data_IF_838689960981
#
_entry.id   IF_838689960981
#
_cell.length_a   1.000
_cell.length_b   1.000
_cell.length_c   1.000
_cell.angle_alpha   90.00
_cell.angle_beta   90.00
_cell.angle_gamma   90.00
#
_symmetry.space_group_name_H-M   'P 1'
#
loop_
_entity.id
_entity.type
_entity.pdbx_description
1 polymer ?
#
# COMPACT_ATOMS: atom_id res chain seq x y z
N UNK A 1 -11.90 29.60 -15.49
CA UNK A 1 -10.38 28.59 -16.25
C UNK A 1 -10.31 28.19 -15.03
N UNK A 2 -10.23 26.88 -14.77
CA UNK A 2 -10.24 26.11 -13.18
C UNK A 2 -9.05 25.95 -13.13
N UNK A 3 -8.30 26.42 -11.83
CA UNK A 3 -6.92 26.09 -11.96
C UNK A 3 -6.78 24.23 -11.97
N UNK A 4 -5.45 23.73 -12.31
CA UNK A 4 -5.05 22.68 -11.93
C UNK A 4 -4.92 22.02 -10.11
N UNK A 5 -5.71 21.22 -9.81
CA UNK A 5 -5.44 20.75 -8.40
C UNK A 5 -4.48 20.00 -8.83
N UNK A 6 -3.36 20.20 -7.92
CA UNK A 6 -2.06 19.57 -7.52
C UNK A 6 -2.21 18.07 -7.19
N UNK A 7 -1.45 17.04 -7.74
CA UNK A 7 -1.51 15.73 -7.70
C UNK A 7 -0.33 15.06 -7.51
N UNK A 8 -0.10 14.62 -6.83
CA UNK A 8 1.17 13.47 -7.15
C UNK A 8 2.46 13.90 -7.58
N UNK A 9 2.89 15.38 -8.04
CA UNK A 9 3.55 16.27 -9.05
C UNK A 9 5.27 15.45 -8.32
N UNK A 10 5.51 14.74 -8.50
CA UNK A 10 6.46 13.86 -8.16
C UNK A 10 7.05 13.87 -10.07
N UNK A 11 7.85 14.81 -10.93
CA UNK A 11 8.07 14.94 -12.15
C UNK A 11 8.21 14.09 -12.58
N UNK A 12 8.81 12.84 -11.57
CA UNK A 12 9.22 11.56 -13.06
C UNK A 12 7.96 10.33 -12.96
N UNK A 13 7.16 10.32 -11.74
CA UNK A 13 6.13 9.59 -11.96
C UNK A 13 5.05 9.76 -12.67
N UNK A 14 4.47 11.13 -13.05
CA UNK A 14 3.53 12.12 -14.37
C UNK A 14 4.18 11.79 -15.74
N UNK A 15 5.46 12.02 -15.59
CA UNK A 15 6.23 11.98 -17.06
C UNK A 15 6.37 10.40 -17.29
N UNK A 16 6.68 9.68 -16.41
CA UNK A 16 6.26 8.02 -16.69
C UNK A 16 5.00 7.69 -17.11
N UNK A 17 3.80 7.80 -16.54
CA UNK A 17 2.67 8.44 -16.79
C UNK A 17 2.19 8.39 -18.07
N UNK A 18 2.66 9.45 -18.46
CA UNK A 18 2.57 10.39 -20.15
C UNK A 18 3.16 9.81 -20.98
N UNK A 19 4.53 8.92 -20.68
CA UNK A 19 5.26 8.11 -21.68
C UNK A 19 4.67 6.62 -21.51
N UNK A 20 3.82 6.08 -20.84
CA UNK A 20 3.13 5.07 -21.02
C UNK A 20 1.93 5.10 -21.80
N UNK A 21 0.77 6.51 -21.74
CA UNK A 21 0.11 6.92 -22.89
C UNK A 21 0.45 7.08 -23.74
N UNK A 22 1.10 7.68 -24.41
CA UNK A 22 2.14 7.49 -25.81
C UNK A 22 2.20 6.92 -25.92
N UNK A 23 2.40 5.54 -25.74
CA UNK A 23 3.46 4.28 -26.01
C UNK A 23 2.67 3.58 -26.70
N UNK A 24 3.02 2.83 -27.53
CA UNK A 24 2.56 2.15 -29.03
C UNK A 24 1.73 0.95 -28.06
N UNK A 25 1.86 0.41 -27.12
CA UNK A 25 1.29 -0.35 -26.48
C UNK A 25 0.03 -0.15 -26.18
N UNK A 26 0.30 1.23 -25.17
CA UNK A 26 -1.29 1.80 -24.87
C UNK A 26 -2.14 2.03 -26.29
N UNK A 27 -1.32 3.26 -27.25
CA UNK A 27 -2.02 2.80 -28.87
C UNK A 27 -2.82 1.38 -28.90
N UNK A 28 -2.49 0.89 -29.60
CA UNK A 28 -2.30 -0.52 -29.34
C UNK A 28 -4.00 -1.00 -28.75
N UNK A 29 -3.58 -0.74 -27.07
CA UNK A 29 -5.10 -1.26 -26.24
C UNK A 29 -5.85 -0.59 -26.28
N UNK A 30 -5.96 0.61 -26.70
CA UNK A 30 -6.70 1.49 -26.74
C UNK A 30 -8.10 1.06 -28.17
N UNK A 31 -7.01 0.77 -29.12
CA UNK A 31 -7.50 0.07 -30.69
C UNK A 31 -8.37 -1.07 -30.11
N UNK A 32 -7.74 -2.00 -29.54
CA UNK A 32 -8.46 -3.07 -29.20
C UNK A 32 -9.66 -2.86 -28.44
N UNK A 33 -9.67 -1.78 -27.44
CA UNK A 33 -10.85 -1.95 -26.83
C UNK A 33 -11.86 -0.72 -27.33
N UNK A 34 -11.78 -0.25 -28.10
CA UNK A 34 -12.60 0.92 -28.99
C UNK A 34 -13.88 0.68 -29.00
N UNK A 35 -13.96 -0.93 -29.24
CA UNK A 35 -15.95 -1.11 -29.67
C UNK A 35 -16.37 -1.20 -28.33
N UNK A 36 -15.63 -1.82 -26.82
CA UNK A 36 -16.00 -2.22 -26.01
C UNK A 36 -16.53 -0.77 -25.29
N UNK A 37 -15.29 -0.06 -25.30
CA UNK A 37 -15.62 1.58 -24.56
C UNK A 37 -16.54 2.55 -25.23
N UNK A 38 -17.12 2.15 -26.59
CA UNK A 38 -18.12 3.20 -27.28
C UNK A 38 -19.62 2.58 -26.60
N UNK A 39 -19.90 1.35 -26.13
CA UNK A 39 -20.46 0.78 -25.22
C UNK A 39 -21.08 0.94 -23.69
N UNK A 40 -20.10 1.62 -22.96
CA UNK A 40 -19.92 1.89 -22.10
C UNK A 40 -20.92 3.53 -21.76
N UNK A 41 -21.08 4.03 -22.38
CA UNK A 41 -22.09 5.47 -21.80
C UNK A 41 -23.31 5.26 -21.50
N UNK A 42 -23.83 4.74 -21.41
CA UNK A 42 -25.34 4.57 -21.04
C UNK A 42 -24.99 3.85 -19.67
N UNK A 43 -23.89 3.17 -18.66
CA UNK A 43 -23.59 3.09 -17.72
C UNK A 43 -23.33 3.81 -17.21
N UNK A 44 -22.41 5.20 -17.48
CA UNK A 44 -21.73 5.78 -16.98
C UNK A 44 -22.05 7.71 -16.56
N UNK A 45 -23.01 7.51 -16.36
CA UNK A 45 -23.57 8.76 -16.49
C UNK A 45 -22.89 10.51 -16.55
N UNK A 46 -22.53 9.73 -18.14
CA UNK A 46 -21.64 11.37 -18.34
C UNK A 46 -20.32 11.32 -18.30
N UNK A 47 -19.82 11.08 -17.73
CA UNK A 47 -18.56 10.13 -17.61
C UNK A 47 -17.71 9.70 -18.79
N UNK A 48 -16.21 10.57 -18.53
CA UNK A 48 -15.23 10.14 -19.90
C UNK A 48 -14.75 8.90 -20.14
N UNK A 49 -15.45 8.21 -21.27
CA UNK A 49 -15.06 6.90 -21.84
C UNK A 49 -13.69 7.02 -22.29
N UNK A 50 -12.58 6.49 -21.76
CA UNK A 50 -11.23 6.81 -22.07
C UNK A 50 -10.75 5.36 -21.39
N UNK A 51 -9.59 4.68 -22.39
CA UNK A 51 -8.88 4.01 -21.76
C UNK A 51 -7.74 4.60 -20.86
N UNK A 52 -7.44 6.06 -20.51
CA UNK A 52 -7.11 6.67 -19.36
C UNK A 52 -7.68 6.93 -18.28
N UNK A 53 -8.80 6.93 -18.46
CA UNK A 53 -10.08 7.11 -17.37
C UNK A 53 -10.61 5.57 -17.15
N UNK A 54 -9.51 4.06 -17.53
CA UNK A 54 -10.49 3.12 -16.90
C UNK A 54 -10.33 2.54 -15.56
N UNK A 55 -9.22 3.15 -14.49
CA UNK A 55 -9.93 2.43 -13.34
C UNK A 55 -10.71 3.14 -12.82
N UNK A 56 -11.62 4.02 -13.03
CA UNK A 56 -12.68 5.27 -12.55
C UNK A 56 -13.92 4.54 -13.44
N UNK A 57 -13.54 4.51 -14.52
CA UNK A 57 -14.85 3.79 -15.29
C UNK A 57 -15.18 1.97 -14.29
N UNK A 58 -13.69 1.16 -14.29
CA UNK A 58 -14.00 0.16 -13.29
C UNK A 58 -14.91 0.17 -11.97
N UNK A 59 -14.27 0.95 -11.29
CA UNK A 59 -14.79 1.42 -10.06
C UNK A 59 -16.07 2.17 -10.13
N UNK A 60 -16.54 2.94 -10.96
CA UNK A 60 -18.08 3.42 -10.32
C UNK A 60 -18.80 2.19 -11.14
N UNK A 61 -18.46 1.49 -12.11
CA UNK A 61 -19.33 0.32 -12.48
C UNK A 61 -19.24 -0.66 -11.45
N UNK A 62 -18.35 -1.12 -10.76
CA UNK A 62 -18.68 -2.38 -9.85
C UNK A 62 -19.15 -1.59 -8.46
N UNK A 63 -18.96 -0.49 -7.79
CA UNK A 63 -19.66 0.29 -6.88
C UNK A 63 -21.00 0.24 -7.03
N UNK A 64 -21.51 0.62 -8.28
CA UNK A 64 -23.22 0.75 -9.04
C UNK A 64 -23.53 -0.74 -9.08
N UNK A 65 -22.59 -2.12 -9.68
CA UNK A 65 -23.29 -3.10 -9.74
C UNK A 65 -23.49 -3.92 -8.16
N UNK A 66 -22.56 -3.27 -7.28
CA UNK A 66 -22.57 -3.98 -5.78
C UNK A 66 -24.03 -3.57 -4.89
N UNK A 67 -24.05 -2.08 -5.46
CA UNK A 67 -25.08 -1.08 -4.69
C UNK A 67 -26.48 -1.16 -5.29
N UNK A 68 -26.85 -1.03 -6.69
CA UNK A 68 -27.84 -1.05 -6.93
C UNK A 68 -28.14 -2.50 -8.07
N UNK A 69 -29.13 -3.23 -7.65
CA UNK A 69 -29.73 -4.13 -7.86
C UNK A 69 -30.32 -3.92 -9.68
N UNK A 70 -30.66 -2.90 -9.41
CA UNK A 70 -31.71 -2.64 -11.05
C UNK A 70 -30.31 -2.40 -12.63
N UNK A 71 -29.04 -1.47 -11.98
CA UNK A 71 -27.84 -1.21 -12.45
C UNK A 71 -27.40 -2.38 -12.94
N UNK A 72 -27.46 -3.56 -11.57
CA UNK A 72 -26.76 -5.00 -12.00
C UNK A 72 -27.55 -5.79 -12.69
N UNK A 73 -29.02 -5.44 -12.67
CA UNK A 73 -29.90 -6.39 -13.67
C UNK A 73 -29.54 -5.56 -15.50
N UNK A 74 -29.38 -4.82 -15.41
CA UNK A 74 -29.33 -4.36 -16.65
C UNK A 74 -27.87 -3.94 -17.08
N UNK A 75 -26.65 -4.21 -16.76
CA UNK A 75 -25.40 -4.40 -16.94
C UNK A 75 -24.95 -6.24 -17.89
N UNK A 76 -25.00 -5.71 -19.08
CA UNK A 76 -24.58 -7.06 -19.75
C UNK A 76 -23.41 -8.35 -18.68
N UNK A 77 -23.70 -9.27 -18.69
CA UNK A 77 -23.14 -10.10 -17.73
C UNK A 77 -21.45 -10.52 -18.26
N UNK A 78 -21.42 -9.93 -19.78
CA UNK A 78 -19.69 -10.56 -20.20
C UNK A 78 -19.35 -9.19 -20.10
N UNK A 79 -19.81 -7.93 -19.35
CA UNK A 79 -19.03 -6.78 -19.21
C UNK A 79 -18.27 -7.17 -18.32
N UNK A 80 -18.44 -7.16 -17.35
CA UNK A 80 -17.45 -7.63 -15.78
C UNK A 80 -16.23 -7.47 -16.13
N UNK A 81 -16.19 -8.86 -17.16
CA UNK A 81 -14.85 -9.48 -17.11
C UNK A 81 -13.87 -8.34 -18.56
N UNK A 82 -14.21 -7.65 -18.66
CA UNK A 82 -13.98 -6.46 -20.20
C UNK A 82 -13.39 -5.41 -19.37
N UNK A 83 -14.07 -4.28 -18.56
CA UNK A 83 -13.71 -3.55 -17.57
C UNK A 83 -13.03 -3.91 -16.78
N UNK A 84 -13.35 -4.93 -16.19
CA UNK A 84 -12.09 -5.64 -15.21
C UNK A 84 -10.63 -5.79 -15.46
N UNK A 85 -10.69 -6.52 -16.47
CA UNK A 85 -9.75 -6.53 -17.49
C UNK A 85 -8.69 -5.31 -17.86
N UNK A 86 -9.37 -4.78 -18.31
CA UNK A 86 -9.01 -3.14 -18.72
C UNK A 86 -8.55 -2.49 -17.54
N UNK A 87 -9.05 -2.13 -16.44
CA UNK A 87 -8.45 -1.59 -15.47
C UNK A 87 -7.43 -2.67 -14.79
N UNK A 88 -7.12 -3.01 -14.66
CA UNK A 88 -6.36 -4.18 -13.92
C UNK A 88 -4.93 -4.16 -15.25
N UNK A 89 -5.00 -4.07 -16.35
CA UNK A 89 -4.14 -3.89 -16.98
C UNK A 89 -3.76 -2.54 -17.78
N UNK A 90 -4.34 -1.64 -17.13
CA UNK A 90 -4.10 0.04 -17.02
C UNK A 90 -3.22 -0.11 -15.43
N UNK A 91 -4.18 -0.51 -14.61
CA UNK A 91 -3.34 -0.36 -13.09
C UNK A 91 -1.84 -1.28 -12.98
N UNK A 92 -2.08 -2.07 -13.60
CA UNK A 92 -0.70 -2.92 -14.03
C UNK A 92 0.49 -2.18 -14.75
N UNK A 93 0.25 -1.22 -15.47
CA UNK A 93 1.27 -0.77 -16.47
C UNK A 93 1.50 1.00 -15.87
N UNK A 94 0.66 1.33 -15.12
CA UNK A 94 0.95 2.16 -14.18
C UNK A 94 1.53 2.27 -12.86
N UNK A 95 1.35 0.69 -12.37
CA UNK A 95 2.17 0.90 -10.77
C UNK A 95 2.84 -0.09 -10.94
N UNK A 96 3.74 -0.28 -12.03
CA UNK A 96 4.77 -1.29 -12.22
C UNK A 96 5.65 -0.64 -12.98
N UNK A 97 7.41 -1.35 -12.89
CA UNK A 97 8.09 -1.48 -13.90
C UNK A 97 8.73 -2.88 -13.84
N UNK A 98 9.57 -2.65 -15.61
CA UNK A 98 10.46 -4.21 -15.66
C UNK A 98 11.24 -4.37 -14.44
N UNK A 99 12.40 -3.09 -14.25
CA UNK A 99 12.99 -2.51 -13.51
C UNK A 99 12.75 -2.26 -12.35
N UNK A 100 13.40 -3.17 -11.03
CA UNK A 100 12.74 -3.06 -9.79
C UNK A 100 13.20 -2.28 -9.12
N UNK A 101 14.17 -0.79 -9.35
CA UNK A 101 13.99 0.43 -9.05
C UNK A 101 13.34 1.25 -10.09
N UNK A 102 12.68 0.94 -10.70
CA UNK A 102 12.08 1.65 -12.02
C UNK A 102 10.84 2.74 -11.05
N UNK A 103 10.44 3.52 -11.11
CA UNK A 103 9.72 4.69 -10.95
C UNK A 103 8.13 4.04 -10.64
N UNK A 104 7.62 2.97 -11.52
CA UNK A 104 6.37 2.21 -11.06
C UNK A 104 6.34 1.26 -10.01
N UNK A 105 7.27 1.02 -9.68
CA UNK A 105 7.70 0.31 -8.43
C UNK A 105 7.78 1.17 -6.79
N UNK A 106 7.66 2.02 -7.52
CA UNK A 106 8.31 3.25 -6.11
C UNK A 106 7.31 3.60 -5.17
N UNK A 107 6.20 3.41 -5.45
CA UNK A 107 4.86 4.43 -4.83
C UNK A 107 4.55 4.49 -3.49
N UNK A 108 5.19 5.59 -2.59
CA UNK A 108 4.18 6.59 -2.48
C UNK A 108 4.82 7.71 -2.46
N UNK A 109 4.26 8.98 -2.71
CA UNK A 109 4.74 10.64 -2.38
C UNK A 109 3.36 11.00 -1.87
N UNK A 110 3.94 11.12 -0.76
CA UNK A 110 3.02 12.38 0.41
C UNK A 110 1.51 12.74 -0.38
N UNK A 111 0.39 12.16 -0.09
CA UNK A 111 -0.83 12.95 -0.30
C UNK A 111 -0.47 14.43 0.32
N UNK A 112 -0.89 14.96 -0.38
CA UNK A 112 -1.24 16.43 -0.83
C UNK A 112 -1.82 17.12 0.91
N UNK A 113 -0.74 17.83 1.65
CA UNK A 113 -1.23 18.69 2.81
C UNK A 113 -0.12 18.27 3.80
N UNK A 114 0.40 17.10 4.04
CA UNK A 114 0.73 16.37 5.23
C UNK A 114 2.21 17.84 4.93
N UNK A 115 2.30 18.53 6.02
CA UNK A 115 3.68 19.82 5.96
C UNK A 115 4.16 18.87 6.21
N UNK A 116 6.01 18.57 5.81
CA UNK A 116 6.82 18.15 5.87
C UNK A 116 7.62 18.79 6.97
N UNK A 117 7.48 18.73 7.91
CA UNK A 117 8.39 19.50 8.75
C UNK A 117 9.26 18.76 9.48
N UNK A 118 8.85 17.66 9.12
CA UNK A 118 9.91 16.72 9.74
C UNK A 118 10.70 15.38 8.85
N UNK A 119 12.12 15.36 8.83
CA UNK A 119 12.66 15.05 8.23
C UNK A 119 13.35 13.85 7.99
N UNK A 120 12.12 13.04 8.56
CA UNK A 120 12.21 11.31 8.87
C UNK A 120 11.32 11.17 8.01
N UNK A 121 10.19 11.80 7.36
CA UNK A 121 8.78 11.43 6.61
C UNK A 121 9.55 11.64 5.32
N UNK A 122 10.65 12.22 4.88
CA UNK A 122 11.11 12.07 3.26
C UNK A 122 11.78 10.57 2.69
N UNK A 123 11.74 9.41 3.74
CA UNK A 123 12.19 8.14 3.53
C UNK A 123 11.03 7.10 3.01
N UNK A 124 9.60 7.82 3.49
CA UNK A 124 8.48 6.86 3.19
C UNK A 124 8.30 6.60 1.41
N UNK A 125 9.37 7.03 0.33
CA UNK A 125 8.10 6.68 -1.10
C UNK A 125 9.01 5.57 -1.31
N UNK A 126 9.51 4.59 -0.77
CA UNK A 126 9.67 2.85 -0.74
C UNK A 126 8.31 2.09 -0.04
N UNK A 127 7.60 2.66 0.62
CA UNK A 127 7.19 2.37 1.75
C UNK A 127 7.08 1.15 2.26
N UNK A 128 6.59 0.04 1.44
CA UNK A 128 6.94 -1.51 2.14
C UNK A 128 7.79 -2.22 2.26
N UNK A 129 9.01 -1.68 1.82
CA UNK A 129 10.31 -2.69 1.76
C UNK A 129 11.02 -1.87 2.69
N UNK A 130 11.16 -0.96 3.37
CA UNK A 130 12.23 -0.42 4.37
C UNK A 130 11.24 -1.05 5.33
N UNK A 131 9.99 -0.62 5.72
CA UNK A 131 9.14 -1.24 6.83
C UNK A 131 8.79 -2.41 6.93
N UNK A 132 8.29 -3.44 5.74
CA UNK A 132 9.12 -4.93 6.31
C UNK A 132 10.04 -4.93 6.68
N UNK A 133 11.23 -4.39 6.30
CA UNK A 133 12.79 -5.11 6.58
C UNK A 133 12.63 -4.73 8.01
N UNK A 134 12.37 -3.63 8.63
CA UNK A 134 12.06 -3.32 9.46
C UNK A 134 11.59 -4.30 10.44
N UNK A 135 10.20 -4.73 10.15
CA UNK A 135 9.38 -5.66 11.03
C UNK A 135 9.82 -6.69 11.51
N UNK A 136 10.43 -7.18 9.86
CA UNK A 136 11.17 -8.74 10.10
C UNK A 136 12.48 -8.29 11.01
N UNK A 137 13.38 -7.10 11.28
CA UNK A 137 14.37 -7.67 11.78
C UNK A 137 13.73 -7.70 13.27
N UNK A 138 12.79 -6.30 13.44
CA UNK A 138 12.26 -6.75 15.17
C UNK A 138 11.69 -7.98 15.33
N UNK A 139 11.05 -8.76 14.50
CA UNK A 139 10.41 -10.30 14.76
C UNK A 139 11.71 -10.97 15.12
N UNK A 140 12.88 -10.82 14.45
CA UNK A 140 13.83 -11.70 14.51
C UNK A 140 14.79 -11.67 15.88
N UNK A 141 14.62 -10.06 16.16
CA UNK A 141 15.22 -9.77 17.63
C UNK A 141 15.03 -10.79 18.66
N UNK A 142 15.86 -11.41 19.17
CA UNK A 142 15.68 -12.15 20.12
C UNK A 142 15.47 -11.86 22.12
N UNK A 143 16.28 -10.45 21.73
CA UNK A 143 15.69 -9.56 23.27
C UNK A 143 14.51 -9.03 23.72
N UNK A 144 13.97 -8.88 22.49
CA UNK A 144 12.19 -8.35 22.59
C UNK A 144 11.76 -8.62 21.19
N UNK A 145 11.22 -9.66 20.79
CA UNK A 145 10.54 -10.18 19.66
C UNK A 145 9.55 -9.26 19.20
N UNK A 146 9.47 -8.15 18.03
CA UNK A 146 7.94 -8.40 17.55
C UNK A 146 7.08 -9.62 16.86
N UNK A 147 5.81 -10.04 17.93
CA UNK A 147 5.31 -11.22 17.26
C UNK A 147 4.24 -10.90 16.45
N UNK A 148 3.96 -9.78 16.56
CA UNK A 148 2.90 -9.44 15.14
C UNK A 148 3.16 -8.01 14.35
N UNK A 149 3.31 -7.61 13.34
CA UNK A 149 3.35 -6.61 12.77
C UNK A 149 1.99 -6.66 11.85
N UNK A 150 1.42 -5.68 11.94
CA UNK A 150 -0.22 -5.11 11.09
C UNK A 150 -0.20 -4.25 10.33
N UNK A 151 -0.36 -4.03 8.51
CA UNK A 151 0.07 -3.04 7.98
C UNK A 151 -1.47 -2.81 7.25
N UNK A 152 -2.27 -1.77 7.14
CA UNK A 152 -3.32 -1.23 6.53
C UNK A 152 -2.93 -0.62 4.92
N UNK A 153 -3.15 -1.20 4.19
CA UNK A 153 -2.87 -0.43 3.07
C UNK A 153 -3.53 -0.48 1.54
N UNK A 154 -3.47 0.67 0.99
CA UNK A 154 -4.56 0.70 -0.30
C UNK A 154 -3.78 -0.11 -1.27
N UNK A 155 -5.04 -0.75 -2.41
CA UNK A 155 -4.93 -1.84 -2.86
C UNK A 155 -3.19 -1.62 -4.36
N UNK A 156 -3.29 -0.61 -4.39
CA UNK A 156 -2.03 -0.02 -5.50
C UNK A 156 -0.59 -0.43 -5.14
N UNK A 157 -0.57 -0.21 -3.69
CA UNK A 157 1.14 -0.82 -3.41
C UNK A 157 1.11 -2.10 -4.11
N UNK A 158 0.01 -3.23 -3.89
CA UNK A 158 -0.04 -4.67 -4.37
C UNK A 158 0.33 -4.78 -5.66
N UNK A 159 0.09 -4.01 -6.50
CA UNK A 159 0.25 -3.81 -7.57
C UNK A 159 1.97 -3.94 -8.15
N UNK A 160 2.61 -3.04 -7.41
CA UNK A 160 4.13 -3.04 -7.03
C UNK A 160 5.15 -4.23 -6.74
N UNK A 161 4.33 -3.82 -5.07
CA UNK A 161 4.36 -5.01 -4.28
C UNK A 161 4.63 -6.70 -4.63
N UNK A 162 3.69 -7.16 -5.23
CA UNK A 162 2.94 -8.08 -5.89
C UNK A 162 4.20 -8.64 -7.49
N UNK A 163 4.34 -7.63 -8.18
CA UNK A 163 5.59 -7.75 -8.86
C UNK A 163 7.08 -7.63 -8.13
N UNK A 164 6.84 -7.76 -6.98
CA UNK A 164 8.31 -7.21 -6.19
C UNK A 164 8.57 -7.72 -4.74
N UNK A 165 8.16 -8.23 -4.29
CA UNK A 165 7.68 -9.16 -3.48
C UNK A 165 6.23 -9.96 -2.61
N UNK A 166 6.76 -10.40 -1.46
CA UNK A 166 5.40 -10.82 -0.94
C UNK A 166 6.12 -11.61 0.77
N UNK A 167 5.12 -11.43 1.54
CA UNK A 167 5.75 -12.35 2.97
C UNK A 167 4.56 -12.34 4.26
N UNK A 168 4.90 -13.46 4.90
CA UNK A 168 5.03 -13.88 6.39
C UNK A 168 6.20 -14.75 7.43
N UNK A 169 6.12 -14.12 8.57
CA UNK A 169 7.69 -14.72 9.25
C UNK A 169 6.98 -16.46 9.92
N UNK A 170 7.91 -16.80 9.83
CA UNK A 170 7.37 -18.51 10.23
C UNK A 170 8.99 -18.51 11.22
N UNK A 171 8.58 -18.54 12.64
CA UNK A 171 9.52 -18.99 13.53
C UNK A 171 9.39 -20.77 13.39
N UNK A 172 10.02 -21.49 13.16
CA UNK A 172 10.16 -22.82 13.30
C UNK A 172 11.30 -23.74 14.45
N UNK A 173 10.93 -24.80 14.83
CA UNK A 173 10.55 -24.87 16.27
C UNK A 173 11.87 -25.00 17.27
N UNK A 174 11.48 -25.41 18.54
CA UNK A 174 12.13 -25.41 19.59
C UNK A 174 13.29 -25.57 20.10
N UNK A 175 14.10 -26.18 18.63
CA UNK A 175 15.73 -27.01 18.22
C UNK A 175 16.34 -25.58 18.17
N UNK A 176 16.20 -24.74 17.91
CA UNK A 176 17.04 -23.28 17.10
C UNK A 176 17.58 -23.60 16.06
N UNK A 177 17.94 -22.33 15.46
CA UNK A 177 18.19 -22.12 13.83
C UNK A 177 17.77 -20.39 13.61
N UNK A 178 18.07 -20.33 11.94
CA UNK A 178 17.48 -19.06 11.83
C UNK A 178 16.22 -19.30 11.23
N UNK A 179 15.70 -17.80 11.60
CA UNK A 179 13.90 -17.52 10.96
C UNK A 179 13.28 -17.88 9.87
N UNK A 180 12.45 -18.41 9.39
CA UNK A 180 11.82 -18.60 8.43
C UNK A 180 11.05 -17.98 7.60
N UNK A 181 10.75 -17.74 6.27
CA UNK A 181 9.93 -16.73 5.89
C UNK A 181 9.03 -17.76 4.67
N UNK A 182 7.69 -17.58 4.42
CA UNK A 182 6.23 -18.54 3.97
C UNK A 182 6.06 -17.17 3.29
N UNK A 183 5.33 -16.98 2.08
CA UNK A 183 4.20 -15.85 2.19
C UNK A 183 3.13 -16.84 1.68
N UNK A 184 2.13 -16.30 2.55
CA UNK A 184 0.17 -16.80 2.32
C UNK A 184 -0.69 -15.62 1.67
N UNK A 185 -1.15 -15.87 0.83
CA UNK A 185 -2.13 -14.98 0.27
C UNK A 185 -3.74 -15.42 0.55
N UNK A 186 -4.47 -14.77 0.93
CA UNK A 186 -5.84 -15.11 1.26
C UNK A 186 -6.42 -13.89 0.71
N UNK A 187 -7.35 -14.62 -0.71
CA UNK A 187 -8.27 -13.58 -1.54
C UNK A 187 -9.74 -13.77 -1.15
N UNK A 188 -10.32 -12.39 -0.16
CA UNK A 188 -11.22 -13.02 0.57
C UNK A 188 -11.94 -13.80 1.42
N UNK A 189 -13.05 -13.80 2.40
CA UNK A 189 -13.19 -14.40 3.35
C UNK A 189 -13.62 -15.90 3.39
N UNK A 190 -14.12 -16.50 2.12
CA UNK A 190 -14.41 -17.88 1.62
C UNK A 190 -13.39 -18.74 1.48
N UNK A 191 -12.18 -18.11 0.63
CA UNK A 191 -10.72 -18.67 0.48
C UNK A 191 -10.27 -19.47 1.19
N UNK A 192 -9.09 -20.20 1.14
CA UNK A 192 -7.99 -21.21 1.80
C UNK A 192 -7.00 -20.48 1.16
N UNK A 193 -5.85 -20.29 2.57
CA UNK A 193 -4.23 -19.15 2.14
C UNK A 193 -3.35 -20.21 1.16
N UNK A 194 -3.33 -19.50 0.02
CA UNK A 194 -2.46 -19.88 -0.87
C UNK A 194 -0.82 -19.62 -0.93
N UNK A 195 -0.32 -20.57 -1.09
CA UNK A 195 1.46 -20.21 -0.60
C UNK A 195 1.73 -19.84 -1.79
N UNK A 196 2.58 -18.71 -1.60
CA UNK A 196 3.24 -18.36 -3.31
C UNK A 196 4.55 -18.08 -2.84
N UNK A 197 5.77 -18.94 -3.96
CA UNK A 197 6.89 -18.51 -3.89
C UNK A 197 7.51 -16.55 -3.94
N UNK A 198 8.75 -17.29 -2.82
CA UNK A 198 9.09 -15.71 -2.62
C UNK A 198 10.15 -15.50 -3.90
N UNK A 199 9.90 -14.01 -4.90
CA UNK A 199 11.11 -13.52 -5.55
C UNK A 199 11.78 -14.58 -7.06
N UNK A 200 10.89 -14.99 -7.49
CA UNK A 200 11.33 -15.03 -8.94
C UNK A 200 11.71 -16.76 -8.74
N UNK A 201 10.70 -17.66 -8.56
CA UNK A 201 10.95 -19.13 -8.22
C UNK A 201 11.41 -19.82 -6.62
N UNK A 202 11.42 -19.08 -5.83
CA UNK A 202 11.78 -20.04 -4.57
C UNK A 202 11.49 -19.65 -3.49
N UNK A 203 11.47 -21.18 -2.91
CA UNK A 203 10.77 -21.56 -1.80
C UNK A 203 10.50 -20.77 -0.35
N UNK A 204 10.88 -21.39 0.68
CA UNK A 204 11.15 -20.92 2.32
C UNK A 204 12.52 -20.44 1.97
N UNK A 205 12.19 -19.10 2.97
CA UNK A 205 13.55 -18.30 2.76
C UNK A 205 14.30 -18.42 4.31
N UNK A 206 15.57 -17.87 4.66
CA UNK A 206 15.96 -17.53 5.97
C UNK A 206 15.81 -15.98 5.83
N UNK A 207 15.16 -15.34 6.83
CA UNK A 207 15.34 -13.41 7.76
C UNK A 207 16.38 -13.50 6.93
N UNK A 208 17.47 -13.39 6.82
CA UNK A 208 19.10 -12.85 6.44
C UNK A 208 18.62 -12.62 5.08
N UNK A 209 19.00 -13.80 4.62
CA UNK A 209 19.35 -14.21 3.24
C UNK A 209 18.31 -13.40 2.23
N UNK A 210 17.16 -13.81 2.79
CA UNK A 210 16.19 -12.53 2.45
C UNK A 210 16.08 -11.05 2.26
N UNK A 211 16.34 -10.33 3.11
CA UNK A 211 17.30 -9.42 3.27
C UNK A 211 18.52 -8.82 2.51
N UNK A 212 19.22 -9.56 2.40
CA UNK A 212 20.43 -9.20 2.00
C UNK A 212 20.53 -9.25 0.48
N UNK A 213 20.03 -10.77 -0.50
CA UNK A 213 20.02 -10.98 -1.64
C UNK A 213 18.85 -9.97 -2.53
N UNK A 214 17.55 -9.90 -1.58
CA UNK A 214 16.42 -9.37 -2.33
C UNK A 214 16.01 -7.73 -2.02
N UNK A 215 15.33 -7.88 -0.77
CA UNK A 215 15.05 -6.60 -0.38
C UNK A 215 16.33 -5.69 -0.15
N UNK A 216 17.55 -6.02 -0.18
CA UNK A 216 18.25 -4.69 0.21
C UNK A 216 18.73 -3.97 -1.41
N UNK A 217 18.72 -4.96 -2.41
CA UNK A 217 18.94 -4.44 -3.44
C UNK A 217 17.67 -3.78 -4.20
N UNK A 218 16.68 -3.79 -3.48
CA UNK A 218 15.71 -3.30 -3.92
C UNK A 218 15.24 -1.91 -3.26
N UNK A 219 15.94 -1.80 -2.01
CA UNK A 219 16.14 -0.56 -1.64
C UNK A 219 16.84 0.66 -2.35
N UNK A 220 16.05 1.54 -2.68
CA UNK A 220 16.88 2.81 -3.04
C UNK A 220 17.40 3.47 -1.54
N UNK A 221 18.37 3.31 -1.88
CA UNK A 221 19.56 3.68 -0.76
C UNK A 221 19.63 5.24 -0.79
N UNK A 222 19.07 5.66 -1.76
CA UNK A 222 19.95 7.23 -1.58
C UNK A 222 18.51 8.37 -1.69
N UNK A 223 19.25 8.78 -0.64
CA UNK A 223 18.72 10.32 -0.55
C UNK A 223 19.75 11.59 -1.32
N UNK A 224 20.34 10.84 -2.65
CA UNK A 224 21.23 11.32 -3.31
C UNK A 224 20.65 10.98 -4.86
N UNK A 225 19.69 10.20 -4.81
CA UNK A 225 19.64 9.76 -6.00
C UNK A 225 18.47 10.46 -7.76
N UNK A 226 18.79 10.16 -8.41
CA UNK A 226 17.51 11.37 -9.39
C UNK A 226 16.52 11.22 -9.12
N UNK A 227 15.69 10.16 -8.56
CA UNK A 227 14.24 10.78 -7.55
C UNK A 227 14.42 11.55 -6.12
N UNK A 228 15.43 11.83 -5.78
CA UNK A 228 15.61 12.55 -4.79
C UNK A 228 15.60 13.45 -4.98
N UNK A 229 16.34 14.05 -6.10
CA UNK A 229 16.89 14.91 -6.73
C UNK A 229 15.83 15.74 -7.76
N UNK A 230 14.70 14.76 -8.27
CA UNK A 230 13.84 15.70 -8.83
C UNK A 230 12.41 16.10 -7.57
N UNK A 231 12.02 15.52 -6.50
CA UNK A 231 11.58 15.32 -5.21
C UNK A 231 11.80 16.60 -4.92
N UNK A 232 13.19 16.99 -4.47
CA UNK A 232 13.64 18.57 -4.05
C UNK A 232 13.30 19.56 -5.10
N UNK A 233 13.26 19.52 -6.45
CA UNK A 233 13.11 20.49 -7.05
C UNK A 233 12.32 20.67 -7.50
N UNK A 234 10.71 19.70 -7.45
CA UNK A 234 9.69 20.38 -7.31
C UNK A 234 8.90 20.99 -5.64
N UNK A 235 10.15 20.63 -4.81
CA UNK A 235 9.22 21.55 -3.82
C UNK A 235 10.01 22.80 -3.83
N UNK A 236 11.16 22.89 -4.21
CA UNK A 236 11.69 24.29 -4.32
C UNK A 236 10.74 25.28 -5.00
N UNK A 237 9.82 24.91 -6.23
CA UNK A 237 9.14 25.44 -7.23
C UNK A 237 7.71 26.06 -6.59
N UNK A 238 7.33 24.74 -5.58
CA UNK A 238 5.73 24.70 -4.94
C UNK A 238 6.17 26.19 -3.89
N UNK A 239 6.99 26.18 -3.56
CA UNK A 239 7.09 27.16 -2.22
C UNK A 239 6.64 28.87 -3.07
N UNK A 240 6.80 28.88 -4.04
CA UNK A 240 7.07 30.12 -4.78
C UNK A 240 5.43 30.91 -4.74
N UNK A 241 4.16 29.47 -4.98
CA UNK A 241 2.97 30.06 -5.68
C UNK A 241 2.02 29.72 -4.77
N UNK A 242 1.74 30.19 -3.84
CA UNK A 242 0.51 29.42 -2.90
C UNK A 242 -0.39 30.69 -2.63
N UNK A 243 -1.51 31.07 -2.95
CA UNK A 243 -2.50 32.06 -2.76
C UNK A 243 -3.94 31.11 -1.73
N UNK A 244 -3.96 31.42 -0.35
CA UNK A 244 -4.75 30.79 0.53
C UNK A 244 -6.43 30.40 -0.27
N UNK A 245 -7.04 29.10 0.24
CA UNK A 245 -8.08 28.76 -0.59
C UNK A 245 -9.29 29.04 0.36
N UNK A 246 -10.07 29.19 -0.18
CA UNK A 246 -11.75 29.71 -0.03
C UNK A 246 -12.07 28.70 1.01
N UNK A 247 -12.87 29.24 2.43
CA UNK A 247 -13.22 27.91 3.27
C UNK A 247 -14.84 28.10 2.64
N UNK A 248 -15.38 26.46 2.67
CA UNK A 248 -16.64 26.20 2.42
C UNK A 248 -16.73 24.39 1.55
N UNK A 249 -15.82 23.24 1.60
CA UNK A 249 -16.43 22.63 1.04
C UNK A 249 -15.69 21.01 1.70
N UNK A 250 -16.58 19.98 2.34
CA UNK A 250 -16.31 18.64 2.56
C UNK A 250 -15.60 18.26 1.96
N UNK A 251 -14.08 17.27 1.74
CA UNK A 251 -13.73 16.56 1.28
C UNK A 251 -14.26 15.00 1.61
N UNK A 252 -15.19 14.42 1.33
CA UNK A 252 -15.33 13.44 1.79
C UNK A 252 -14.70 12.45 0.59
N UNK A 253 -13.12 12.41 1.78
CA UNK A 253 -12.61 10.98 0.82
C UNK A 253 -12.54 9.48 0.71
N UNK A 254 -12.32 8.88 0.31
CA UNK A 254 -12.17 7.17 0.34
C UNK A 254 -11.42 6.93 1.54
N UNK A 255 -10.74 6.98 1.81
CA UNK A 255 -9.67 7.15 3.21
C UNK A 255 -10.68 6.62 4.71
N UNK A 256 -11.64 7.27 4.57
CA UNK A 256 -12.45 7.48 6.03
C UNK A 256 -12.97 5.95 6.58
N UNK A 257 -13.62 5.51 5.45
CA UNK A 257 -14.59 4.10 6.00
C UNK A 257 -12.99 2.82 6.42
N UNK A 258 -12.26 3.08 5.82
CA UNK A 258 -10.71 2.16 5.95
C UNK A 258 -10.23 2.22 7.63
N UNK A 259 -9.73 3.93 7.70
CA UNK A 259 -9.43 4.09 9.10
C UNK A 259 -10.10 3.42 10.80
N UNK A 260 -11.32 4.10 10.29
CA UNK A 260 -13.01 4.12 11.21
C UNK A 260 -12.91 2.12 11.48
N UNK A 261 -12.64 1.37 10.59
CA UNK A 261 -12.76 -0.40 10.53
C UNK A 261 -11.76 -0.86 11.16
N UNK A 262 -10.88 0.02 10.81
CA UNK A 262 -9.02 -0.67 11.75
C UNK A 262 -9.36 -0.06 13.00
N UNK A 263 -9.66 1.14 13.68
CA UNK A 263 -10.38 1.41 14.88
C UNK A 263 -10.74 0.43 15.56
N UNK A 264 -11.90 0.13 15.14
CA UNK A 264 -12.93 -0.74 15.86
C UNK A 264 -12.42 -2.33 15.55
N UNK A 265 -11.85 -3.04 14.83
CA UNK A 265 -10.89 -4.02 14.61
C UNK A 265 -10.13 -4.24 16.13
N UNK A 266 -8.87 -3.50 16.50
CA UNK A 266 -8.05 -3.03 16.89
C UNK A 266 -8.76 -3.08 18.62
N UNK A 267 -9.75 -2.04 18.65
CA UNK A 267 -10.95 -2.07 20.20
C UNK A 267 -11.00 -3.61 20.35
N UNK A 268 -11.91 -4.31 19.52
CA UNK A 268 -12.58 -5.68 19.54
C UNK A 268 -11.34 -6.90 20.13
N UNK A 269 -10.25 -6.65 19.50
CA UNK A 269 -9.01 -7.37 19.89
C UNK A 269 -8.68 -7.53 21.11
N UNK A 270 -8.67 -5.69 21.74
CA UNK A 270 -8.08 -5.45 22.95
C UNK A 270 -9.50 -5.80 24.02
N UNK A 271 -10.52 -5.64 23.44
CA UNK A 271 -11.68 -6.57 24.80
C UNK A 271 -10.98 -7.78 25.02
N UNK A 272 -10.92 -8.44 23.34
CA UNK A 272 -11.30 -10.23 23.52
C UNK A 272 -9.56 -10.38 24.50
N UNK A 273 -8.87 -9.91 24.30
CA UNK A 273 -7.77 -10.06 25.80
C UNK A 273 -7.90 -9.41 26.80
N UNK A 274 -8.61 -8.64 27.00
CA UNK A 274 -8.82 -8.22 28.55
C UNK A 274 -10.10 -9.38 29.11
N UNK A 275 -10.94 -9.54 28.26
CA UNK A 275 -11.86 -10.69 28.54
C UNK A 275 -11.38 -12.04 29.19
N UNK A 276 -9.82 -12.27 28.42
CA UNK A 276 -9.06 -13.96 28.52
C UNK A 276 -8.22 -13.51 29.67
N UNK A 277 -7.98 -12.45 30.45
CA UNK A 277 -7.39 -11.98 31.66
C UNK A 277 -5.62 -12.30 31.08
N UNK A 278 -5.45 -11.78 29.38
CA UNK A 278 -4.39 -12.14 29.46
C UNK A 278 -3.62 -11.03 29.58
N UNK A 279 -4.42 -10.11 29.55
CA UNK A 279 -3.47 -8.39 29.62
C UNK A 279 -3.29 -8.39 31.46
N UNK A 280 -4.03 -8.97 32.12
CA UNK A 280 -3.79 -9.09 33.66
C UNK A 280 -2.56 -10.24 34.01
N UNK A 281 -2.54 -11.32 32.99
CA UNK A 281 -1.40 -11.93 33.24
C UNK A 281 0.12 -11.60 32.93
N UNK A 282 -0.39 -10.71 32.40
CA UNK A 282 1.13 -10.42 31.58
C UNK A 282 1.30 -8.64 32.77
N UNK A 283 1.01 -8.10 33.49
CA UNK A 283 0.67 -7.29 34.29
C UNK A 283 1.23 -7.79 35.59
N UNK A 284 0.71 -8.82 36.24
CA UNK A 284 1.23 -9.41 37.06
C UNK A 284 2.62 -10.38 36.93
N UNK A 285 3.02 -10.62 35.56
CA UNK A 285 4.02 -11.34 35.22
C UNK A 285 5.64 -9.92 35.31
N UNK A 286 5.09 -9.08 34.86
CA UNK A 286 5.97 -7.59 34.96
C UNK A 286 6.14 -7.30 36.68
N UNK A 287 5.56 -8.24 37.38
CA UNK A 287 5.07 -7.17 38.52
C UNK A 287 6.37 -8.06 39.73
N UNK A 288 6.32 -9.27 39.00
CA UNK A 288 7.67 -10.40 39.92
C UNK A 288 8.60 -10.48 39.97
N UNK A 289 9.34 -9.35 38.62
CA UNK A 289 10.29 -9.38 38.45
C UNK A 289 10.75 -7.71 38.68
N UNK A 290 10.35 -6.87 39.43
CA UNK A 290 10.45 -5.71 40.17
C UNK A 290 11.43 -5.73 41.34
N UNK A 291 12.71 -5.04 41.26
CA UNK A 291 13.50 -5.51 42.42
C UNK A 291 13.02 -5.02 43.91
N UNK A 292 13.25 -5.10 44.82
CA UNK A 292 12.93 -5.00 46.15
C UNK A 292 13.29 -3.33 46.41
N UNK A 293 12.13 -2.74 46.61
CA UNK A 293 12.62 -1.51 46.98
C UNK A 293 12.87 -1.16 48.33
N UNK A 294 14.26 -1.53 48.39
CA UNK A 294 14.91 -1.06 49.61
C UNK A 294 15.81 0.45 49.35
N UNK A 295 15.41 1.29 50.38
CA UNK A 295 15.93 2.85 50.45
C UNK A 295 14.72 3.65 50.75
N UNK A 296 14.15 4.16 51.84
CA UNK A 296 13.55 4.96 52.71
C UNK A 296 14.45 5.54 53.54
N UNK A 297 14.94 6.56 53.11
CA UNK A 297 15.75 7.55 54.08
C UNK A 297 15.00 8.31 54.77
N UNK A 298 15.05 8.31 56.22
CA UNK A 298 13.97 9.68 56.71
C UNK A 298 14.90 10.99 56.41
N UNK A 299 14.46 12.02 56.16
CA UNK A 299 15.14 13.46 56.03
C UNK A 299 14.50 14.13 57.20
N UNK A 300 15.52 14.43 58.57
CA UNK A 300 16.04 15.37 59.11
C UNK A 300 16.08 16.82 58.50
#
# INVERSE_FOLDING_TARGET
MYPSKATCDGAPFVTANNEFYASPEFAQKQNESAEFLSQLPPFLDGRPVTLENMYNIYDFINVQSIHNADFAKALPSTFWRRYYTLASWHEYNIFTSPQLDGIGNTLYQIEDGMEVSDPYFQLLDVMILPVIRFELQEIANTSNPLKLAYQSLAYKPFFSLFNMTAFEVLREPAGGGEPMIRRNFKNGTGSDFVTYNFLIGIGRHAVSRLLIDHVNPALINSVHGPLAAAANASAAAALGSYPSPPAGQPAIGAGFPGAGLTHFVVLAMYRVLMFMGLLDHWERSLKKDAPPRWFSFPLL
#
